data_IF_242911596632
#
_entry.id   IF_242911596632
#
_cell.length_a   1.000
_cell.length_b   1.000
_cell.length_c   1.000
_cell.angle_alpha   90.00
_cell.angle_beta   90.00
_cell.angle_gamma   90.00
#
_symmetry.space_group_name_H-M   'P 1'
#
loop_
_entity.id
_entity.type
_entity.pdbx_description
1 polymer ?
#
# COMPACT_ATOMS: atom_id res chain seq x y z
N UNK A 1 5.11 -13.64 1.24
CA UNK A 1 5.24 -11.98 1.46
C UNK A 1 4.13 -11.54 0.04
N UNK A 2 3.95 -10.24 0.48
CA UNK A 2 3.06 -9.42 0.16
C UNK A 2 4.24 -9.44 -1.85
N UNK A 3 3.07 -8.52 -2.06
CA UNK A 3 4.12 -8.09 -3.50
C UNK A 3 3.19 -6.62 -3.67
N UNK A 4 4.06 -6.00 -4.71
CA UNK A 4 4.07 -4.26 -4.87
C UNK A 4 3.98 -4.33 -6.45
N UNK A 5 3.51 -3.46 -6.87
CA UNK A 5 3.39 -2.58 -8.09
C UNK A 5 3.69 -1.20 -7.63
N UNK A 6 3.98 -0.54 -9.17
CA UNK A 6 4.32 0.78 -9.25
C UNK A 6 3.96 1.25 -10.61
N UNK A 7 3.50 2.82 -11.17
CA UNK A 7 3.78 2.99 -12.19
C UNK A 7 3.28 4.67 -11.87
N UNK A 8 5.05 5.31 -12.55
CA UNK A 8 4.68 6.44 -12.80
C UNK A 8 5.17 6.91 -14.32
N UNK A 9 4.20 7.82 -14.69
CA UNK A 9 3.99 8.26 -16.07
C UNK A 9 4.95 9.83 -16.21
N UNK A 10 6.10 10.41 -16.19
CA UNK A 10 6.81 11.80 -15.97
C UNK A 10 6.11 12.26 -17.21
N UNK A 11 5.90 12.09 -18.01
CA UNK A 11 5.35 12.75 -19.74
C UNK A 11 3.43 13.21 -19.49
N UNK A 12 3.02 13.01 -18.33
CA UNK A 12 1.66 13.06 -17.78
C UNK A 12 0.47 12.54 -19.11
N UNK A 13 1.26 11.54 -19.80
CA UNK A 13 0.53 10.30 -20.36
C UNK A 13 -0.97 9.62 -19.98
N UNK A 14 -1.03 9.52 -18.49
CA UNK A 14 -1.69 9.40 -17.90
C UNK A 14 -1.73 7.37 -18.04
N UNK A 15 -2.14 6.98 -16.25
CA UNK A 15 -1.98 5.37 -16.53
C UNK A 15 -3.02 4.95 -16.89
N UNK A 16 -3.02 3.58 -17.77
CA UNK A 16 -3.92 2.99 -17.44
C UNK A 16 -4.43 1.43 -17.09
N UNK A 17 -5.37 2.18 -16.15
CA UNK A 17 -5.83 1.16 -15.00
C UNK A 17 -6.17 -0.41 -15.08
N UNK A 18 -6.29 -0.81 -16.16
CA UNK A 18 -6.03 -2.33 -16.65
C UNK A 18 -4.50 -2.44 -16.62
N UNK A 19 -3.49 -2.30 -17.06
CA UNK A 19 -2.20 -2.78 -16.42
C UNK A 19 -1.94 -2.45 -15.44
N UNK A 20 -2.14 -1.55 -14.31
CA UNK A 20 -2.32 -1.86 -12.82
C UNK A 20 -2.66 -3.12 -12.27
N UNK A 21 -3.99 -3.24 -12.70
CA UNK A 21 -5.21 -4.29 -12.50
C UNK A 21 -4.09 -5.82 -12.83
N UNK A 22 -3.74 -5.55 -14.01
CA UNK A 22 -3.19 -7.07 -14.79
C UNK A 22 -1.51 -7.15 -13.87
N UNK A 23 -0.88 -6.30 -13.64
CA UNK A 23 0.49 -6.41 -12.60
C UNK A 23 0.21 -6.35 -11.31
N UNK A 24 -0.46 -6.09 -10.73
CA UNK A 24 -1.05 -6.47 -9.56
C UNK A 24 -1.54 -8.00 -9.45
N UNK A 25 -2.53 -8.56 -10.46
CA UNK A 25 -2.89 -9.49 -10.63
C UNK A 25 -1.80 -10.83 -10.91
N UNK A 26 -1.09 -10.77 -11.51
CA UNK A 26 0.29 -11.49 -11.69
C UNK A 26 0.89 -11.93 -10.09
N UNK A 27 1.06 -10.90 -9.16
CA UNK A 27 1.76 -11.14 -8.13
C UNK A 27 0.47 -11.86 -6.97
N UNK A 28 -0.52 -12.49 -7.36
CA UNK A 28 -1.49 -12.73 -6.30
C UNK A 28 -0.90 -14.21 -5.09
N UNK A 29 -0.02 -15.04 -5.75
CA UNK A 29 0.78 -16.10 -5.22
C UNK A 29 1.43 -15.45 -4.22
N UNK A 30 1.97 -14.25 -4.54
CA UNK A 30 2.51 -13.62 -2.79
C UNK A 30 1.80 -13.32 -1.85
N UNK A 31 0.24 -12.40 -2.21
CA UNK A 31 -0.45 -12.33 -1.30
C UNK A 31 -1.66 -12.38 -1.50
N UNK A 32 -2.27 -13.87 -1.14
CA UNK A 32 -3.57 -14.21 -1.35
C UNK A 32 -4.52 -13.69 -0.80
N UNK A 33 -4.37 -13.16 0.21
CA UNK A 33 -5.47 -12.93 1.13
C UNK A 33 -6.16 -11.50 1.17
N UNK A 34 -5.50 -11.03 0.41
CA UNK A 34 -5.96 -9.39 0.28
C UNK A 34 -5.60 -8.89 -1.12
N UNK A 35 -6.02 -7.85 -1.97
CA UNK A 35 -5.09 -7.02 -3.10
C UNK A 35 -5.98 -5.61 -3.01
N UNK A 36 -5.36 -4.74 -3.23
CA UNK A 36 -5.94 -3.06 -3.16
C UNK A 36 -5.11 -2.40 -4.24
N UNK A 37 -5.78 -1.19 -4.54
CA UNK A 37 -5.18 -0.34 -6.22
C UNK A 37 -4.88 1.17 -5.20
N UNK A 38 -4.60 2.13 -5.93
CA UNK A 38 -4.62 3.41 -5.84
C UNK A 38 -3.86 3.87 -7.19
N UNK A 39 -5.13 4.66 -7.49
CA UNK A 39 -4.74 5.58 -8.83
C UNK A 39 -5.00 6.50 -8.57
N UNK A 40 -4.15 7.61 -9.60
CA UNK A 40 -4.26 9.11 -9.52
C UNK A 40 -4.19 9.05 -11.44
N UNK A 41 -3.92 10.34 -11.61
CA UNK A 41 -3.46 10.46 -13.23
C UNK A 41 -2.40 9.67 -13.74
N UNK A 42 -1.18 10.04 -13.22
CA UNK A 42 0.14 9.44 -13.79
C UNK A 42 0.89 8.52 -12.63
N UNK A 43 0.48 8.78 -11.86
CA UNK A 43 0.67 7.43 -10.70
C UNK A 43 -0.49 6.09 -10.39
N UNK A 44 0.13 4.90 -10.39
CA UNK A 44 -0.69 3.98 -10.08
C UNK A 44 0.24 3.07 -9.03
N UNK A 45 -0.64 2.36 -7.61
CA UNK A 45 0.25 1.50 -6.87
C UNK A 45 -0.81 0.14 -6.78
N UNK A 46 -0.34 -0.35 -6.55
CA UNK A 46 -0.87 -2.45 -6.24
C UNK A 46 0.08 -2.71 -5.68
N UNK A 47 -0.81 -3.81 -4.64
CA UNK A 47 -0.46 -4.40 -3.64
C UNK A 47 -1.34 -6.00 -3.73
N UNK A 48 -0.91 -7.46 -3.39
CA UNK A 48 -1.53 -8.39 -2.75
C UNK A 48 -0.73 -8.52 -1.44
N UNK A 49 -1.45 -9.16 -1.14
CA UNK A 49 -1.52 -8.72 0.76
C UNK A 49 -1.07 -10.12 1.24
N UNK A 50 -0.29 -10.73 2.13
CA UNK A 50 -0.26 -11.86 3.02
C UNK A 50 -0.09 -11.56 4.05
N UNK A 51 -1.61 -11.88 4.95
CA UNK A 51 -1.61 -11.10 6.05
C UNK A 51 -0.84 -11.81 7.18
N UNK A 52 0.00 -11.29 7.93
CA UNK A 52 0.80 -11.39 9.16
C UNK A 52 0.79 -10.67 10.71
N UNK A 53 1.14 -9.43 9.89
CA UNK A 53 0.51 -8.15 11.30
C UNK A 53 -0.42 -7.72 11.05
N UNK A 54 -1.18 -7.53 11.82
CA UNK A 54 -3.28 -6.75 12.06
C UNK A 54 -3.89 -7.76 10.37
N UNK A 55 -4.19 -8.62 11.19
CA UNK A 55 -5.36 -9.45 10.41
C UNK A 55 -6.25 -8.67 9.74
N UNK A 56 -6.71 -7.70 10.00
CA UNK A 56 -8.20 -6.97 9.69
C UNK A 56 -7.82 -5.91 8.52
N UNK A 57 -9.27 -5.75 7.81
CA UNK A 57 -9.22 -5.01 6.86
C UNK A 57 -8.50 -3.54 7.21
N UNK A 58 -8.17 -3.21 8.41
CA UNK A 58 -7.05 -2.04 8.71
C UNK A 58 -5.76 -1.85 7.85
N UNK A 59 -5.42 -3.28 7.97
CA UNK A 59 -4.10 -3.69 7.12
C UNK A 59 -3.99 -3.73 5.58
N UNK A 60 -5.37 -3.13 4.97
CA UNK A 60 -5.20 -2.95 3.85
C UNK A 60 -4.53 -2.38 3.10
N UNK A 61 -4.02 -2.54 1.67
CA UNK A 61 -2.82 -1.62 0.91
C UNK A 61 -3.32 -1.72 -0.42
N UNK A 62 -2.93 -0.57 -1.07
CA UNK A 62 -2.61 0.92 -0.49
C UNK A 62 -2.48 1.67 0.00
N UNK A 63 -1.86 1.85 1.84
CA UNK A 63 -2.55 2.54 2.79
C UNK A 63 -2.55 4.26 2.45
N UNK A 64 -3.34 5.07 2.87
CA UNK A 64 -3.59 6.18 2.88
C UNK A 64 -2.87 6.94 4.59
N UNK A 65 -2.47 7.93 4.36
CA UNK A 65 -2.24 9.26 5.33
C UNK A 65 -2.91 10.78 5.23
N UNK A 66 -3.07 11.37 6.52
CA UNK A 66 -3.37 12.99 6.07
C UNK A 66 -4.65 13.02 5.04
N UNK A 67 -5.66 12.50 4.84
CA UNK A 67 -6.66 12.40 4.15
C UNK A 67 -6.63 12.28 2.87
N UNK A 68 -5.92 10.88 2.55
CA UNK A 68 -5.32 11.01 1.28
C UNK A 68 -3.84 11.72 0.31
N UNK A 69 -3.78 12.58 1.12
CA UNK A 69 -2.30 13.37 0.96
C UNK A 69 -1.26 12.57 0.35
N UNK A 70 -0.83 11.68 1.34
CA UNK A 70 -0.25 10.50 0.99
C UNK A 70 -0.64 8.81 0.75
N UNK A 71 0.21 8.33 -0.06
CA UNK A 71 -0.07 6.41 -0.48
C UNK A 71 0.89 5.99 -0.42
N UNK A 72 0.97 4.87 0.37
CA UNK A 72 1.87 3.99 0.20
C UNK A 72 2.05 2.32 0.02
N UNK A 73 2.76 1.63 -0.68
CA UNK A 73 2.39 0.69 -0.81
C UNK A 73 3.73 -0.21 -0.45
N UNK A 74 3.82 -1.30 0.37
CA UNK A 74 5.60 -1.57 1.66
C UNK A 74 4.91 -3.37 1.62
N UNK A 75 5.69 -4.04 1.15
CA UNK A 75 6.00 -4.78 1.80
C UNK A 75 7.49 -5.73 1.80
N UNK A 76 7.42 -5.72 3.40
CA UNK A 76 8.65 -5.69 4.79
C UNK A 76 7.84 -6.26 5.61
N UNK A 77 8.66 -6.12 7.30
CA UNK A 77 8.32 -5.90 8.23
C UNK A 77 9.23 -4.76 9.07
N UNK A 78 8.58 -3.85 9.92
CA UNK A 78 9.05 -3.13 10.79
C UNK A 78 8.85 -3.27 11.90
N UNK A 79 10.16 -4.08 12.43
CA UNK A 79 9.90 -5.03 14.00
C UNK A 79 10.29 -4.24 15.18
N UNK A 80 10.70 -2.80 15.20
CA UNK A 80 10.18 -1.73 16.04
C UNK A 80 8.77 -0.85 16.16
N UNK A 81 8.24 -1.44 15.18
CA UNK A 81 6.81 -0.69 14.77
C UNK A 81 6.29 -0.14 16.27
N UNK A 82 6.45 -0.88 17.04
CA UNK A 82 5.54 -0.10 18.72
C UNK A 82 6.28 0.85 19.22
N UNK A 83 7.32 0.97 19.44
CA UNK A 83 8.23 1.87 19.87
C UNK A 83 7.84 3.19 18.97
N UNK A 84 7.92 2.96 17.97
CA UNK A 84 7.90 3.81 16.42
C UNK A 84 6.82 4.21 16.84
N UNK A 85 5.49 3.80 16.85
CA UNK A 85 4.39 4.14 17.24
C UNK A 85 3.88 4.83 18.21
N UNK A 86 4.54 4.69 19.44
CA UNK A 86 4.43 5.76 20.73
C UNK A 86 5.44 6.83 20.59
N UNK A 87 6.37 6.73 19.95
CA UNK A 87 7.52 8.21 18.97
C UNK A 87 6.53 9.18 18.28
N UNK A 88 5.47 7.94 17.14
CA UNK A 88 5.02 9.21 16.42
C UNK A 88 3.36 9.60 16.93
N UNK A 89 3.02 9.02 17.70
CA UNK A 89 1.64 9.01 18.71
C UNK A 89 2.60 10.46 19.65
N UNK A 90 3.19 10.70 19.85
CA UNK A 90 3.70 11.83 21.09
C UNK A 90 4.10 12.83 20.33
N UNK A 91 4.48 12.82 19.32
CA UNK A 91 4.62 13.82 17.70
C UNK A 91 3.22 14.36 17.00
N UNK A 92 1.97 13.56 17.80
CA UNK A 92 1.08 14.32 16.90
C UNK A 92 0.27 13.37 15.81
N UNK A 93 0.57 11.95 15.63
CA UNK A 93 0.85 11.53 14.59
C UNK A 93 -0.62 10.75 14.76
N UNK A 94 -1.50 10.36 14.02
CA UNK A 94 -2.86 9.20 14.43
C UNK A 94 -2.68 8.21 13.36
N UNK A 95 -2.67 7.33 14.51
CA UNK A 95 -2.71 5.20 13.20
C UNK A 95 -4.37 4.84 13.15
N UNK A 96 -5.05 4.37 12.19
CA UNK A 96 -5.89 3.61 11.91
C UNK A 96 -5.98 2.28 12.50
N UNK A 97 -4.58 1.36 12.16
CA UNK A 97 -4.08 0.11 12.48
C UNK A 97 -3.33 0.20 13.80
#
# INVERSE_FOLDING_TARGET
MCGIVGIVNLDASGIKKDMLESMTRVLHHRGPDDGGLYFDRNIGLGHRRLSIIDLTSAGHQPMSYADGRYWITYNGEVYNFRDLRVELEQKGYAFKS
#
